data_IF_769545658631
#
_entry.id   IF_769545658631
#
_cell.length_a   1.000
_cell.length_b   1.000
_cell.length_c   1.000
_cell.angle_alpha   90.00
_cell.angle_beta   90.00
_cell.angle_gamma   90.00
#
_symmetry.space_group_name_H-M   'P 1'
#
loop_
_entity.id
_entity.type
_entity.pdbx_description
1 polymer ?
#
# COMPACT_ATOMS: atom_id res chain seq x y z
N UNK A 1 17.36 30.09 61.96
CA UNK A 1 16.74 31.61 60.55
C UNK A 1 16.79 30.41 59.50
N UNK A 2 16.07 30.13 59.07
CA UNK A 2 15.49 30.17 57.38
C UNK A 2 16.19 28.94 56.46
N UNK A 3 15.61 28.35 56.32
CA UNK A 3 14.54 27.73 55.04
C UNK A 3 15.96 27.69 53.75
N UNK A 4 16.23 26.75 52.62
CA UNK A 4 16.39 26.55 51.12
C UNK A 4 16.61 25.48 51.12
N UNK A 5 15.49 24.42 50.74
CA UNK A 5 14.56 24.31 49.52
C UNK A 5 15.24 23.47 48.56
N UNK A 6 14.22 21.93 48.97
CA UNK A 6 13.69 21.12 48.07
C UNK A 6 14.49 20.62 46.72
N UNK A 7 15.65 19.84 46.02
CA UNK A 7 14.87 20.12 44.51
C UNK A 7 15.30 18.97 44.41
N UNK A 8 14.58 18.62 43.62
CA UNK A 8 14.37 17.40 42.37
C UNK A 8 14.77 15.99 42.33
N UNK A 9 13.45 15.40 42.86
CA UNK A 9 12.92 14.19 42.21
C UNK A 9 12.73 14.24 40.97
N UNK A 10 13.18 14.64 40.24
CA UNK A 10 12.94 14.65 38.73
C UNK A 10 12.90 13.20 38.19
N UNK A 11 11.67 12.86 37.59
CA UNK A 11 11.25 11.70 37.34
C UNK A 11 11.39 10.97 36.10
N UNK A 12 12.56 10.01 36.22
CA UNK A 12 12.88 9.42 35.38
C UNK A 12 11.32 8.59 34.93
N UNK A 13 10.49 9.28 34.16
CA UNK A 13 9.68 8.55 33.21
C UNK A 13 10.16 8.10 32.12
N UNK A 14 10.88 6.97 32.74
CA UNK A 14 11.14 5.91 31.42
C UNK A 14 10.18 5.51 30.40
N UNK A 15 9.95 6.53 29.56
CA UNK A 15 9.35 6.38 28.43
C UNK A 15 9.26 4.84 27.66
N UNK A 16 8.52 4.04 28.32
CA UNK A 16 8.27 2.62 27.99
C UNK A 16 7.15 2.55 27.27
N UNK A 17 7.24 3.34 26.25
CA UNK A 17 5.64 3.34 25.42
C UNK A 17 6.32 3.29 23.70
N UNK A 18 6.57 2.12 23.18
CA UNK A 18 6.20 1.89 21.83
C UNK A 18 6.06 0.47 21.86
N UNK A 19 5.85 -0.24 23.07
CA UNK A 19 5.63 -1.63 23.01
C UNK A 19 4.35 -2.14 22.88
N UNK A 20 3.54 -1.24 23.37
CA UNK A 20 2.12 -1.58 23.78
C UNK A 20 1.14 -1.50 22.54
N UNK A 21 1.42 -1.08 21.56
CA UNK A 21 0.17 -0.99 20.59
C UNK A 21 1.05 -1.74 18.92
N UNK A 22 2.08 -1.96 19.55
CA UNK A 22 2.91 -3.06 18.07
C UNK A 22 2.33 -4.56 18.58
N UNK A 23 1.66 -4.79 18.90
CA UNK A 23 0.62 -6.10 19.42
C UNK A 23 -0.66 -5.81 19.44
N UNK A 24 -1.09 -5.02 19.36
CA UNK A 24 -2.86 -4.18 19.35
C UNK A 24 -2.48 -5.30 17.65
N UNK A 25 -2.16 -5.44 16.49
CA UNK A 25 -2.39 -6.00 15.72
C UNK A 25 -2.56 -7.51 15.64
N UNK A 26 -2.08 -8.19 16.77
CA UNK A 26 -2.25 -9.50 16.88
C UNK A 26 -3.51 -9.94 17.20
N UNK A 27 -3.91 -11.01 16.17
CA UNK A 27 -5.30 -11.57 16.68
C UNK A 27 -5.59 -12.45 15.35
N UNK A 28 -7.09 -13.23 15.63
CA UNK A 28 -7.57 -12.97 14.58
C UNK A 28 -9.48 -11.98 14.07
N UNK A 29 -8.78 -11.72 12.63
CA UNK A 29 -9.82 -10.14 12.21
C UNK A 29 -10.87 -10.93 10.81
N UNK A 30 -11.81 -10.81 11.28
CA UNK A 30 -12.74 -11.25 10.08
C UNK A 30 -13.35 -9.29 9.70
N UNK A 31 -13.72 -9.55 8.19
CA UNK A 31 -14.37 -8.17 7.47
C UNK A 31 -15.21 -7.97 7.62
N UNK A 32 -15.26 -7.05 8.11
CA UNK A 32 -16.56 -5.94 7.84
C UNK A 32 -17.12 -5.42 6.49
N UNK A 33 -18.04 -6.10 5.64
CA UNK A 33 -18.00 -5.86 4.32
C UNK A 33 -18.33 -4.30 4.58
N UNK A 34 -19.77 -3.98 5.80
CA UNK A 34 -20.32 -2.76 5.55
C UNK A 34 -19.51 -1.39 5.53
N UNK A 35 -17.80 -1.82 6.44
CA UNK A 35 -17.54 -0.86 6.45
C UNK A 35 -16.22 -1.04 5.86
N UNK A 36 -15.85 -1.81 4.83
CA UNK A 36 -14.52 -2.26 4.23
C UNK A 36 -15.10 -1.57 2.26
N UNK A 37 -13.99 -0.93 1.89
CA UNK A 37 -14.01 -0.71 0.44
C UNK A 37 -13.64 -2.20 -0.43
N UNK A 38 -14.56 -2.34 -1.71
CA UNK A 38 -13.86 -3.01 -2.56
C UNK A 38 -12.90 -3.20 -3.62
N UNK A 39 -12.11 -3.81 -4.01
CA UNK A 39 -10.98 -3.67 -4.93
C UNK A 39 -11.61 -3.25 -6.04
N UNK A 40 -12.43 -3.74 -6.71
CA UNK A 40 -13.56 -3.70 -8.25
C UNK A 40 -13.64 -2.45 -7.92
N UNK A 41 -14.33 -2.29 -7.51
CA UNK A 41 -15.21 -0.96 -7.02
C UNK A 41 -13.93 0.60 -6.94
N UNK A 42 -13.07 0.45 -5.91
CA UNK A 42 -11.69 1.49 -5.75
C UNK A 42 -11.42 1.90 -7.41
N UNK A 43 -10.87 0.41 -8.22
CA UNK A 43 -10.59 0.03 -9.64
C UNK A 43 -11.13 0.77 -10.45
N UNK A 44 -12.39 0.88 -10.45
CA UNK A 44 -13.56 1.48 -11.44
C UNK A 44 -13.23 3.03 -11.06
N UNK A 45 -13.69 3.27 -9.71
CA UNK A 45 -13.57 4.60 -9.62
C UNK A 45 -12.32 5.31 -10.16
N UNK A 46 -11.34 4.79 -9.75
CA UNK A 46 -9.52 5.25 -10.05
C UNK A 46 -9.74 5.61 -11.77
N UNK A 47 -9.98 4.48 -12.65
CA UNK A 47 -9.98 4.28 -14.14
C UNK A 47 -11.11 5.62 -14.52
N UNK A 48 -11.76 5.90 -13.79
CA UNK A 48 -13.39 6.87 -14.04
C UNK A 48 -12.25 8.16 -14.16
N UNK A 49 -11.61 8.16 -13.06
CA UNK A 49 -10.79 9.54 -12.49
C UNK A 49 -9.82 9.38 -13.56
N UNK A 50 -9.12 8.73 -13.80
CA UNK A 50 -7.86 8.60 -15.29
C UNK A 50 -8.12 9.35 -16.19
N UNK A 51 -9.49 8.37 -16.51
CA UNK A 51 -10.61 9.16 -17.82
C UNK A 51 -10.68 10.41 -17.90
N UNK A 52 -10.94 10.98 -17.02
CA UNK A 52 -11.62 12.30 -16.65
C UNK A 52 -10.44 13.33 -17.05
N UNK A 53 -9.22 12.92 -15.94
CA UNK A 53 -8.36 13.89 -16.29
C UNK A 53 -7.34 14.04 -17.10
N UNK A 54 -7.94 12.54 -18.21
CA UNK A 54 -6.87 12.86 -19.69
C UNK A 54 -8.35 13.36 -20.89
N UNK A 55 -9.58 12.62 -20.81
CA UNK A 55 -10.09 14.40 -21.03
C UNK A 55 -10.25 15.61 -21.22
N UNK A 56 -10.08 15.54 -20.29
CA UNK A 56 -9.91 17.56 -19.72
C UNK A 56 -8.69 18.16 -19.78
N UNK A 57 -7.55 17.13 -20.52
CA UNK A 57 -6.19 17.91 -20.83
C UNK A 57 -6.50 18.69 -22.36
N UNK A 58 -6.24 19.50 -22.42
CA UNK A 58 -6.28 20.48 -23.94
C UNK A 58 -5.46 19.74 -25.06
N UNK A 59 -6.29 19.14 -25.93
CA UNK A 59 -5.67 18.21 -26.45
C UNK A 59 -4.83 19.90 -27.62
N UNK A 60 -3.37 19.74 -27.24
CA UNK A 60 -2.76 20.47 -27.86
C UNK A 60 -2.59 20.22 -29.19
N UNK A 61 -3.74 20.58 -30.26
CA UNK A 61 -2.86 20.09 -31.63
C UNK A 61 -1.87 21.05 -32.32
N UNK A 62 -0.45 20.18 -31.89
CA UNK A 62 0.35 21.30 -32.73
C UNK A 62 0.02 21.02 -33.74
N UNK A 63 -0.57 22.39 -34.41
CA UNK A 63 -0.40 22.72 -35.81
C UNK A 63 1.29 23.21 -36.29
N UNK A 64 2.30 21.79 -36.78
CA UNK A 64 2.97 22.17 -37.20
C UNK A 64 2.74 22.04 -38.81
N UNK A 65 3.00 23.69 -38.83
CA UNK A 65 3.50 24.28 -40.17
C UNK A 65 4.02 23.10 -41.01
N UNK A 66 3.53 22.35 -41.67
CA UNK A 66 4.55 21.06 -42.47
C UNK A 66 5.20 22.10 -43.51
N UNK A 67 6.81 21.77 -43.28
CA UNK A 67 7.56 22.56 -44.08
C UNK A 67 8.09 21.28 -44.28
N UNK A 68 8.11 20.99 -45.27
CA UNK A 68 9.04 19.83 -46.37
C UNK A 68 9.29 18.44 -45.88
N UNK A 69 8.21 17.49 -46.70
CA UNK A 69 9.01 16.08 -47.44
C UNK A 69 8.84 14.94 -46.40
N UNK A 70 7.85 15.54 -45.58
CA UNK A 70 7.45 13.95 -44.72
C UNK A 70 6.03 13.44 -45.16
N UNK A 71 5.98 12.30 -45.55
CA UNK A 71 4.63 11.09 -45.45
C UNK A 71 3.24 11.57 -44.75
N UNK A 72 2.25 12.21 -44.89
CA UNK A 72 1.28 12.67 -44.32
C UNK A 72 0.62 11.45 -43.33
N UNK A 73 0.95 10.22 -44.28
CA UNK A 73 0.00 8.94 -43.12
C UNK A 73 0.61 8.92 -42.16
N UNK A 74 2.29 9.28 -42.04
CA UNK A 74 3.04 8.46 -40.96
C UNK A 74 3.02 9.69 -39.72
N UNK A 75 2.62 10.81 -39.92
CA UNK A 75 2.23 11.67 -38.73
C UNK A 75 0.62 10.76 -38.06
N UNK A 76 0.00 10.93 -39.05
CA UNK A 76 -1.54 9.62 -38.39
C UNK A 76 -1.25 8.63 -38.06
N UNK A 77 -0.66 7.95 -38.58
CA UNK A 77 -0.04 6.64 -38.06
C UNK A 77 0.76 6.96 -36.09
N UNK A 78 1.49 7.81 -36.07
CA UNK A 78 2.14 7.75 -35.26
C UNK A 78 1.38 8.31 -33.82
N UNK A 79 0.26 9.39 -34.69
CA UNK A 79 -0.56 10.38 -33.58
C UNK A 79 -1.58 8.56 -32.86
N UNK A 80 -2.10 7.73 -33.65
CA UNK A 80 -2.58 7.16 -33.81
C UNK A 80 -2.05 6.04 -32.61
N UNK A 81 -0.33 5.24 -32.91
CA UNK A 81 0.07 4.81 -32.07
C UNK A 81 0.14 5.31 -30.90
N UNK A 82 0.16 6.80 -31.07
CA UNK A 82 0.33 7.46 -29.30
C UNK A 82 -0.83 6.98 -28.71
N UNK A 83 -1.97 7.28 -29.03
CA UNK A 83 -2.97 7.38 -28.43
C UNK A 83 -3.45 5.68 -28.16
N UNK A 84 -3.28 4.72 -28.73
CA UNK A 84 -3.01 3.37 -28.29
C UNK A 84 -2.12 3.33 -27.31
N UNK A 85 -1.21 3.17 -27.25
CA UNK A 85 -0.18 3.44 -26.36
C UNK A 85 -0.38 4.30 -24.80
N UNK A 86 -0.75 5.56 -25.03
CA UNK A 86 -1.59 6.05 -24.18
C UNK A 86 -3.35 5.99 -23.65
N UNK A 87 -3.55 4.17 -23.95
CA UNK A 87 -5.21 3.95 -24.35
C UNK A 87 -5.03 4.05 -22.46
N UNK A 88 -5.50 4.53 -21.74
CA UNK A 88 -5.60 3.80 -20.19
C UNK A 88 -7.10 3.69 -19.82
N UNK A 89 -7.99 3.43 -20.81
CA UNK A 89 -9.54 3.44 -20.57
C UNK A 89 -9.58 2.33 -19.54
N UNK A 90 -8.86 1.22 -19.73
CA UNK A 90 -9.25 0.32 -18.50
C UNK A 90 -8.03 -0.54 -18.17
N UNK A 91 -6.82 0.61 -17.43
CA UNK A 91 -6.28 -0.88 -16.58
C UNK A 91 -6.74 -1.51 -15.59
N UNK A 92 -6.26 -2.62 -15.64
CA UNK A 92 -6.38 -3.57 -14.44
C UNK A 92 -5.33 -3.39 -13.48
N UNK A 93 -6.22 -3.84 -12.19
CA UNK A 93 -5.97 -2.93 -10.80
C UNK A 93 -5.85 -4.48 -9.89
N UNK A 94 -4.98 -4.58 -8.77
CA UNK A 94 -4.99 -5.93 -8.43
C UNK A 94 -4.13 -6.87 -8.36
N UNK A 95 -2.67 -6.45 -9.33
CA UNK A 95 -1.78 -7.48 -9.51
C UNK A 95 -1.94 -8.51 -10.24
N UNK A 96 -1.55 -9.54 -9.88
CA UNK A 96 -1.65 -10.90 -10.37
C UNK A 96 -2.64 -11.39 -9.22
N UNK A 97 -3.00 -13.08 -10.15
CA UNK A 97 -4.30 -13.71 -8.99
C UNK A 97 -3.54 -14.02 -7.21
N UNK A 98 -2.91 -13.94 -7.41
CA UNK A 98 -2.24 -14.12 -5.94
C UNK A 98 -2.26 -12.77 -5.43
N UNK A 99 -2.17 -11.62 -5.77
CA UNK A 99 -2.26 -10.55 -5.20
C UNK A 99 -4.06 -10.08 -4.96
N UNK A 100 -4.68 -10.47 -5.73
CA UNK A 100 -6.05 -10.37 -5.98
C UNK A 100 -6.79 -10.67 -5.03
N UNK A 101 -6.22 -12.63 -4.86
CA UNK A 101 -6.77 -13.22 -3.77
C UNK A 101 -6.45 -12.99 -2.44
N UNK A 102 -5.18 -12.22 -2.20
CA UNK A 102 -5.28 -11.93 -1.16
C UNK A 102 -5.67 -10.61 -0.32
N UNK A 103 -5.46 -9.62 -1.44
CA UNK A 103 -6.55 -8.64 -1.39
C UNK A 103 -8.33 -8.30 -1.20
N UNK A 104 -8.50 -9.49 -1.71
CA UNK A 104 -9.82 -9.87 -1.13
C UNK A 104 -10.60 -10.55 -0.22
N UNK A 105 -9.22 -10.79 0.64
CA UNK A 105 -9.32 -12.08 1.93
C UNK A 105 -10.64 -11.88 2.83
N UNK A 106 -11.17 -12.03 3.28
CA UNK A 106 -12.35 -12.14 4.23
C UNK A 106 -12.04 -12.06 5.97
N UNK A 107 -10.56 -12.73 5.89
CA UNK A 107 -9.71 -13.74 7.28
C UNK A 107 -8.79 -13.50 7.09
N UNK A 108 -8.43 -12.41 8.19
CA UNK A 108 -7.06 -12.51 8.73
C UNK A 108 -6.47 -12.89 9.94
N UNK A 109 -4.96 -13.92 10.26
CA UNK A 109 -4.95 -14.22 11.19
C UNK A 109 -3.12 -13.27 11.69
N UNK A 110 -2.97 -12.29 11.95
CA UNK A 110 -1.60 -11.49 12.46
C UNK A 110 -1.19 -12.47 13.53
N UNK A 111 0.17 -12.50 13.18
CA UNK A 111 0.66 -12.62 14.65
C UNK A 111 2.31 -12.15 14.18
N UNK A 112 2.46 -10.87 15.50
CA UNK A 112 3.40 -10.31 15.80
C UNK A 112 4.34 -10.90 16.56
N UNK A 113 5.78 -10.95 16.24
CA UNK A 113 6.90 -11.44 17.70
C UNK A 113 8.56 -10.84 16.74
N UNK A 114 9.20 -11.59 16.74
CA UNK A 114 10.19 -11.33 15.82
C UNK A 114 10.16 -11.15 14.28
N UNK A 115 9.43 -12.23 14.14
CA UNK A 115 9.00 -12.31 12.51
C UNK A 115 7.39 -11.83 12.95
N UNK A 116 7.06 -11.36 11.58
CA UNK A 116 4.89 -11.50 11.29
C UNK A 116 4.85 -12.13 10.69
N UNK A 117 3.58 -12.69 10.93
CA UNK A 117 2.69 -13.85 10.02
C UNK A 117 1.63 -13.57 9.93
N UNK A 118 1.06 -13.16 8.85
CA UNK A 118 0.22 -13.06 8.01
C UNK A 118 -0.22 -13.91 7.43
N UNK A 119 -2.09 -14.28 7.60
CA UNK A 119 -2.69 -15.59 6.93
C UNK A 119 -3.77 -14.91 6.73
N UNK A 120 -4.05 -15.21 5.68
CA UNK A 120 -5.54 -14.29 4.53
C UNK A 120 -5.92 -15.56 3.74
N UNK A 121 -7.39 -16.28 5.08
CA UNK A 121 -8.54 -16.72 4.34
C UNK A 121 -7.59 -18.73 4.52
N UNK A 122 -6.30 -18.50 5.62
CA UNK A 122 -5.97 -20.03 5.51
C UNK A 122 -5.12 -20.24 4.47
N UNK A 123 -5.45 -19.78 3.33
CA UNK A 123 -4.99 -20.12 2.11
C UNK A 123 -3.90 -19.26 1.71
N UNK A 124 -3.58 -18.13 1.97
CA UNK A 124 -1.97 -17.52 1.69
C UNK A 124 -1.21 -17.18 3.06
N UNK A 125 0.10 -17.51 3.16
CA UNK A 125 0.81 -17.20 4.00
C UNK A 125 2.01 -16.41 4.00
N UNK A 126 1.82 -15.07 4.41
CA UNK A 126 3.37 -14.57 4.38
C UNK A 126 3.62 -14.36 5.81
N UNK A 127 5.18 -14.81 5.68
CA UNK A 127 6.48 -14.90 6.76
C UNK A 127 7.20 -14.05 6.84
N UNK A 128 7.36 -12.73 7.44
CA UNK A 128 8.05 -11.39 7.00
C UNK A 128 9.01 -11.31 8.59
N UNK A 129 9.93 -10.70 7.90
CA UNK A 129 10.99 -10.25 8.81
C UNK A 129 11.02 -8.75 9.20
N UNK A 130 10.34 -8.45 10.30
CA UNK A 130 10.40 -6.57 10.44
C UNK A 130 11.81 -6.22 10.50
N UNK A 131 12.35 -5.03 10.06
CA UNK A 131 12.90 -4.59 9.88
C UNK A 131 13.16 -3.45 11.11
N UNK A 132 13.85 -3.49 12.55
CA UNK A 132 13.96 -2.93 13.42
C UNK A 132 14.17 -1.43 13.25
N UNK A 133 14.55 -1.18 12.32
CA UNK A 133 15.60 0.58 11.79
C UNK A 133 14.76 1.39 11.39
N UNK A 134 13.25 0.62 11.21
CA UNK A 134 11.85 1.16 10.29
C UNK A 134 11.93 1.18 8.89
N UNK A 135 11.70 2.34 8.20
CA UNK A 135 11.82 2.51 6.58
C UNK A 135 13.26 2.36 6.20
N UNK A 136 13.29 1.66 5.33
CA UNK A 136 14.31 2.09 4.81
C UNK A 136 14.55 2.11 3.48
N UNK A 137 15.11 3.39 2.52
CA UNK A 137 15.02 3.67 1.04
C UNK A 137 16.16 3.59 0.33
N UNK A 138 17.13 2.62 0.86
CA UNK A 138 17.69 1.82 -0.27
C UNK A 138 17.83 -0.09 0.39
N UNK A 139 17.92 -0.53 -0.09
CA UNK A 139 18.14 -2.17 0.38
C UNK A 139 19.37 -2.53 -0.04
N UNK A 140 19.92 -3.07 1.59
CA UNK A 140 21.25 -3.64 1.31
C UNK A 140 21.22 -5.07 1.33
N UNK A 141 20.04 -5.18 1.01
CA UNK A 141 19.81 -6.91 0.59
C UNK A 141 19.14 -7.86 2.24
N UNK A 142 19.58 -7.48 3.12
CA UNK A 142 18.97 -8.37 4.40
C UNK A 142 17.88 -7.54 5.31
N UNK A 143 17.65 -6.51 5.11
CA UNK A 143 16.37 -5.81 5.33
C UNK A 143 14.88 -6.41 5.21
N UNK A 144 14.92 -7.43 3.32
CA UNK A 144 13.76 -7.38 3.10
C UNK A 144 13.76 -8.92 3.05
N UNK A 145 12.15 -9.72 2.99
CA UNK A 145 12.09 -11.13 2.72
C UNK A 145 11.19 -11.49 1.61
N UNK A 146 11.96 -12.56 0.86
CA UNK A 146 11.31 -12.90 -0.56
C UNK A 146 9.98 -13.60 -0.16
N UNK A 147 8.90 -13.52 -1.03
CA UNK A 147 8.24 -14.49 -0.98
C UNK A 147 7.70 -15.07 -2.15
N UNK A 148 6.14 -15.31 -2.45
CA UNK A 148 5.04 -15.49 -3.49
C UNK A 148 5.11 -14.17 -4.13
N UNK A 149 4.78 -13.52 -3.32
CA UNK A 149 4.42 -12.36 -4.36
C UNK A 149 5.45 -11.46 -4.45
N UNK A 150 6.49 -11.62 -3.82
CA UNK A 150 7.88 -10.42 -4.24
C UNK A 150 8.81 -10.38 -3.02
N UNK A 151 9.39 -9.37 -3.34
CA UNK A 151 10.21 -9.05 -2.10
C UNK A 151 9.66 -7.55 -1.17
N UNK A 152 9.50 -7.73 -0.52
CA UNK A 152 8.97 -7.22 0.82
C UNK A 152 9.88 -6.46 1.68
N UNK A 153 10.05 -5.53 2.31
CA UNK A 153 10.21 -4.84 3.30
C UNK A 153 9.05 -4.43 4.57
N UNK A 154 9.58 -5.06 5.59
CA UNK A 154 8.06 -5.12 6.69
C UNK A 154 8.57 -3.89 7.70
N UNK A 155 8.21 -3.10 8.02
CA UNK A 155 8.39 -2.10 9.56
C UNK A 155 7.35 -2.24 10.13
N UNK A 156 7.57 -1.30 11.43
CA UNK A 156 6.58 -0.79 12.23
C UNK A 156 6.98 0.99 12.04
N UNK A 157 5.72 1.93 11.79
CA UNK A 157 5.77 3.35 11.25
C UNK A 157 4.52 3.75 12.59
N UNK A 158 4.99 4.38 13.32
CA UNK A 158 4.30 4.93 14.41
C UNK A 158 3.24 3.24 15.32
N UNK A 159 1.82 3.19 15.44
CA UNK A 159 1.33 2.54 15.71
C UNK A 159 0.88 1.46 14.73
N UNK A 160 2.01 1.58 13.48
CA UNK A 160 0.94 0.64 12.33
C UNK A 160 1.93 -0.53 11.60
N UNK A 161 1.87 -1.57 11.84
CA UNK A 161 2.43 -3.03 10.90
C UNK A 161 2.31 -2.02 9.23
N UNK A 162 3.70 -2.00 8.37
CA UNK A 162 3.77 -1.84 7.11
C UNK A 162 4.39 -2.40 6.20
N UNK A 163 3.19 -2.99 5.43
CA UNK A 163 4.48 -4.12 4.48
C UNK A 163 4.50 -3.77 2.98
N UNK A 164 5.41 -3.11 2.57
CA UNK A 164 6.18 -2.43 1.46
C UNK A 164 6.64 -3.53 0.44
N UNK A 165 5.38 -4.09 -0.69
CA UNK A 165 6.09 -5.55 -1.92
C UNK A 165 6.55 -5.25 -2.57
N UNK A 166 7.71 -5.09 -3.19
CA UNK A 166 7.83 -4.65 -5.10
C UNK A 166 7.16 -6.35 -5.59
N UNK A 167 6.02 -6.52 -6.15
CA UNK A 167 5.59 -7.49 -6.74
C UNK A 167 6.63 -8.30 -7.98
N UNK A 168 6.75 -9.28 -8.06
CA UNK A 168 7.45 -9.60 -9.49
C UNK A 168 6.96 -9.53 -10.62
N UNK A 169 5.74 -8.99 -11.09
CA UNK A 169 5.19 -8.03 -12.23
C UNK A 169 5.43 -6.91 -12.35
N UNK A 170 6.45 -6.46 -11.73
CA UNK A 170 7.01 -5.20 -11.24
C UNK A 170 6.00 -3.58 -10.42
N UNK A 171 4.56 -4.30 -10.19
CA UNK A 171 4.16 -3.36 -9.48
C UNK A 171 4.68 -3.41 -8.18
N UNK A 172 4.13 -2.17 -7.37
CA UNK A 172 4.43 -2.04 -5.99
C UNK A 172 3.21 -1.69 -5.09
N UNK A 173 3.14 -2.97 -4.27
CA UNK A 173 1.97 -3.49 -2.83
C UNK A 173 2.45 -2.63 -1.41
N UNK A 174 1.57 -1.75 -1.12
CA UNK A 174 2.02 -1.19 0.12
C UNK A 174 0.67 -1.49 1.31
N UNK A 175 0.97 -2.20 1.83
CA UNK A 175 -0.03 -2.66 3.14
C UNK A 175 0.33 -2.02 4.78
N UNK A 176 -0.79 -1.14 4.78
CA UNK A 176 -0.93 -0.78 6.13
C UNK A 176 -2.18 -1.54 7.31
N UNK A 177 -1.56 -2.15 8.25
CA UNK A 177 -2.47 -2.38 9.47
C UNK A 177 -2.21 -1.60 10.54
N UNK A 178 -3.51 -1.00 11.20
CA UNK A 178 -3.72 -0.26 11.81
C UNK A 178 -4.37 -0.74 13.14
N UNK A 179 -4.21 -1.34 14.19
CA UNK A 179 -5.62 -1.65 15.24
C UNK A 179 -6.16 -0.57 15.51
N UNK A 180 -7.24 0.25 15.66
CA UNK A 180 -8.29 1.24 16.08
C UNK A 180 -9.13 0.98 17.16
N UNK A 181 -9.89 2.22 17.13
CA UNK A 181 -11.16 1.72 18.56
C UNK A 181 -10.57 0.90 19.13
N UNK A 182 -9.16 1.08 19.97
CA UNK A 182 -9.01 0.51 21.33
C UNK A 182 -8.55 -1.25 20.94
N UNK A 183 -8.46 -1.22 19.74
CA UNK A 183 -8.04 -3.17 19.18
C UNK A 183 -9.25 -3.62 19.01
N UNK A 184 -9.74 -3.00 18.98
CA UNK A 184 -11.42 -4.02 18.50
C UNK A 184 -11.76 -4.33 17.45
N UNK A 185 -10.69 -2.80 16.20
CA UNK A 185 -10.95 -3.35 15.37
C UNK A 185 -9.14 -2.96 14.37
N UNK A 186 -9.55 -3.72 13.19
CA UNK A 186 -8.14 -3.51 12.33
C UNK A 186 -8.30 -2.94 11.01
N UNK A 187 -7.81 -1.59 10.53
CA UNK A 187 -7.87 -0.79 9.35
C UNK A 187 -6.92 -1.69 8.25
N UNK A 188 -7.14 -1.85 7.45
CA UNK A 188 -6.00 -2.24 6.20
C UNK A 188 -6.04 -1.21 5.52
N UNK A 189 -5.10 -0.57 4.94
CA UNK A 189 -4.97 0.13 4.07
C UNK A 189 -4.18 -0.42 2.97
N UNK A 190 -4.70 -0.43 1.75
CA UNK A 190 -3.71 -1.05 0.53
C UNK A 190 -3.67 0.03 -0.39
N UNK A 191 -2.56 0.10 -1.06
CA UNK A 191 -1.70 1.31 -1.78
C UNK A 191 -1.10 0.18 -2.76
N UNK A 192 -1.67 0.53 -4.08
CA UNK A 192 -1.12 -0.35 -5.36
C UNK A 192 -0.78 0.54 -6.37
N UNK A 193 0.54 0.67 -6.73
CA UNK A 193 1.28 1.15 -8.44
C UNK A 193 1.14 0.24 -9.56
N UNK A 194 1.06 0.14 -10.26
CA UNK A 194 1.52 -0.68 -11.88
C UNK A 194 3.13 -0.69 -11.76
N UNK A 195 3.55 0.80 -11.84
CA UNK A 195 4.86 0.88 -11.92
C UNK A 195 5.48 2.28 -10.93
N UNK A 196 7.02 2.54 -10.98
CA UNK A 196 7.25 3.64 -10.05
C UNK A 196 6.54 4.97 -9.86
N UNK A 197 6.30 5.30 -11.08
CA UNK A 197 5.67 6.61 -11.74
C UNK A 197 4.50 6.53 -12.18
N UNK A 198 3.67 5.41 -11.96
CA UNK A 198 2.13 5.31 -12.11
C UNK A 198 1.23 6.04 -11.05
N UNK A 199 -0.29 6.40 -11.26
CA UNK A 199 -1.15 6.54 -9.84
C UNK A 199 -1.12 5.58 -9.15
N UNK A 200 -1.39 5.76 -7.90
CA UNK A 200 -1.66 4.65 -7.05
C UNK A 200 -3.27 4.40 -6.51
N UNK A 201 -3.84 3.25 -6.95
CA UNK A 201 -5.20 2.63 -6.50
C UNK A 201 -4.72 3.10 -4.88
N UNK A 202 -5.69 3.19 -4.09
CA UNK A 202 -5.86 2.97 -2.38
C UNK A 202 -6.94 2.56 -2.12
N UNK A 203 -7.18 1.74 -1.12
CA UNK A 203 -8.60 1.71 -0.80
C UNK A 203 -8.72 0.86 0.33
N UNK A 204 -9.61 1.15 1.44
CA UNK A 204 -9.29 0.52 2.82
C UNK A 204 -10.14 -0.61 2.99
N UNK A 205 -10.23 -1.56 3.87
CA UNK A 205 -10.87 -3.05 4.85
C UNK A 205 -10.62 -2.71 5.93
N UNK A 206 -11.74 -2.62 6.73
CA UNK A 206 -12.08 -2.64 8.05
C UNK A 206 -12.05 -3.88 8.55
N UNK A 207 -11.71 -4.67 9.30
CA UNK A 207 -12.01 -6.12 9.72
C UNK A 207 -12.61 -5.94 11.61
N UNK A 208 -13.23 -6.70 12.18
CA UNK A 208 -13.63 -7.05 13.48
C UNK A 208 -12.76 -8.06 14.04
N UNK A 209 -12.37 -7.76 15.66
CA UNK A 209 -11.80 -9.00 16.27
C UNK A 209 -13.15 -9.93 16.71
N UNK A 210 -12.06 -11.28 16.54
CA UNK A 210 -13.04 -12.65 16.14
C UNK A 210 -12.45 -13.76 17.64
N UNK A 211 -11.51 -12.51 18.27
CA UNK A 211 -10.75 -14.08 19.20
C UNK A 211 -11.38 -13.77 20.79
#
# INVERSE_FOLDING_TARGET
MRRIARLMALAALLSTAPAVLAGAVNGTWQLDPAASENLDEAADALNTRLNEEERSKPQEFERRSSASGGNRYQAQVDAVQRMIREDNRSREWGGPPEVREMLSAETLKIYQERKVVILYDSARKRLLRINPAGRAFSYSGTETTDDELGRSLTYLDDDALVVETSVYDGSNLVERFEAVDGGDRLRMTIRERERSSGPWLEFTREFTRVD
#
